data_IF_287968931629
#
_entry.id   IF_287968931629
#
_cell.length_a   1.000
_cell.length_b   1.000
_cell.length_c   1.000
_cell.angle_alpha   90.00
_cell.angle_beta   90.00
_cell.angle_gamma   90.00
#
_symmetry.space_group_name_H-M   'P 1'
#
loop_
_entity.id
_entity.type
_entity.pdbx_description
1 polymer ?
#
# COMPACT_ATOMS: atom_id res chain seq x y z
N UNK A 1 2.16 8.72 -8.47
CA UNK A 1 1.21 9.16 -8.57
C UNK A 1 0.07 8.99 -7.36
N UNK A 2 -0.63 10.24 -6.78
CA UNK A 2 -1.74 9.89 -5.48
C UNK A 2 -2.41 9.53 -6.13
N UNK A 3 -3.15 8.12 -6.10
CA UNK A 3 -4.09 7.75 -6.64
C UNK A 3 -5.48 8.26 -6.00
N UNK A 4 -5.50 8.22 -4.50
CA UNK A 4 -6.26 8.69 -3.35
C UNK A 4 -5.66 9.48 -2.78
N UNK A 5 -6.11 10.45 -1.71
CA UNK A 5 -5.65 11.15 -0.61
C UNK A 5 -6.95 11.28 0.24
N UNK A 6 -6.84 10.70 1.22
CA UNK A 6 -7.99 11.01 2.16
C UNK A 6 -7.58 11.64 3.44
N UNK A 7 -7.62 13.09 3.23
CA UNK A 7 -7.51 14.03 4.13
C UNK A 7 -8.09 13.99 5.54
N UNK A 8 -9.24 13.59 5.50
CA UNK A 8 -9.88 14.10 7.27
C UNK A 8 -9.34 12.55 7.95
N UNK A 9 -9.21 11.23 7.51
CA UNK A 9 -8.99 10.33 7.93
C UNK A 9 -10.42 9.79 8.37
N UNK A 10 -10.37 8.22 8.24
CA UNK A 10 -11.53 7.61 8.47
C UNK A 10 -11.37 6.97 9.66
N UNK A 11 -12.32 6.79 10.39
CA UNK A 11 -12.51 5.79 11.69
C UNK A 11 -13.27 4.88 11.68
N UNK A 12 -13.25 3.26 11.81
CA UNK A 12 -14.14 2.56 12.50
C UNK A 12 -15.08 3.14 13.57
N UNK A 13 -16.20 2.37 13.69
CA UNK A 13 -17.08 2.19 14.96
C UNK A 13 -16.55 1.35 15.45
N UNK A 14 -16.31 1.91 17.34
CA UNK A 14 -16.34 0.87 17.93
C UNK A 14 -16.26 -0.12 18.58
N UNK A 15 -17.55 -0.19 17.81
CA UNK A 15 -18.57 -1.69 17.86
C UNK A 15 -18.15 -2.44 16.72
N UNK A 16 -17.67 -2.08 15.20
CA UNK A 16 -17.32 -2.84 14.99
C UNK A 16 -15.96 -3.68 14.85
N UNK A 17 -16.59 -5.14 14.59
CA UNK A 17 -15.18 -5.94 14.71
C UNK A 17 -14.28 -5.98 13.47
N UNK A 18 -14.71 -5.67 12.47
CA UNK A 18 -13.89 -6.14 11.12
C UNK A 18 -13.40 -4.61 10.77
N UNK A 19 -13.40 -3.84 11.44
CA UNK A 19 -12.91 -2.16 11.06
C UNK A 19 -12.34 -2.00 10.01
N UNK A 20 -13.24 -1.93 8.68
CA UNK A 20 -12.47 -2.68 6.93
C UNK A 20 -13.20 -0.73 6.50
N UNK A 21 -12.48 0.09 5.83
CA UNK A 21 -12.81 0.53 4.25
C UNK A 21 -12.47 -0.28 2.92
N UNK A 22 -13.42 -0.03 2.38
CA UNK A 22 -13.47 -0.77 0.71
C UNK A 22 -13.73 0.50 -0.17
N UNK A 23 -12.01 0.82 -0.70
CA UNK A 23 -12.44 1.45 -1.83
C UNK A 23 -12.78 0.75 -3.38
N UNK A 24 -13.61 1.71 -4.32
CA UNK A 24 -14.32 0.86 -5.50
C UNK A 24 -13.49 1.86 -6.64
N UNK A 25 -12.69 1.83 -7.31
CA UNK A 25 -11.85 2.61 -8.37
C UNK A 25 -12.55 2.55 -9.76
N UNK A 26 -12.99 3.84 -10.34
CA UNK A 26 -13.81 3.94 -11.75
C UNK A 26 -12.88 3.25 -12.49
N UNK A 27 -11.69 2.65 -12.93
CA UNK A 27 -10.86 2.69 -13.21
C UNK A 27 -9.77 1.18 -12.64
N UNK A 28 -9.32 0.45 -13.26
CA UNK A 28 -8.39 -0.72 -12.63
C UNK A 28 -6.94 0.66 -12.38
N UNK A 29 -5.81 0.90 -11.18
CA UNK A 29 -5.20 1.19 -10.74
C UNK A 29 -4.19 -0.08 -10.13
N UNK A 30 -2.93 0.59 -10.38
CA UNK A 30 -1.77 -0.45 -9.95
C UNK A 30 -1.48 0.29 -8.42
N UNK A 31 -1.86 0.19 -7.43
CA UNK A 31 -0.67 0.07 -6.42
C UNK A 31 0.28 -0.11 -6.10
N UNK A 32 1.43 0.86 -4.99
CA UNK A 32 2.36 0.16 -5.28
C UNK A 32 2.82 0.44 -3.73
N UNK A 33 2.50 1.74 -3.25
CA UNK A 33 2.75 2.35 -2.02
C UNK A 33 1.25 3.02 -1.34
N UNK A 34 1.77 2.57 -0.11
CA UNK A 34 0.57 3.09 0.68
C UNK A 34 1.30 3.71 2.08
N UNK A 35 0.75 5.12 2.24
CA UNK A 35 1.36 6.59 2.87
C UNK A 35 0.51 6.05 4.40
N UNK A 36 0.72 5.53 5.50
CA UNK A 36 -0.15 5.92 6.81
C UNK A 36 0.08 7.35 7.16
N UNK A 37 -0.46 7.98 7.50
CA UNK A 37 -0.37 9.58 8.55
C UNK A 37 -1.15 9.04 10.04
N UNK A 38 -0.68 9.50 11.09
CA UNK A 38 -1.35 9.82 12.26
C UNK A 38 -2.61 10.83 12.06
N UNK A 39 -3.74 10.26 12.53
CA UNK A 39 -4.89 11.14 12.35
C UNK A 39 -4.84 12.97 13.44
N UNK A 40 -5.73 13.64 13.32
CA UNK A 40 -5.34 14.91 14.43
C UNK A 40 -5.76 14.11 15.51
N UNK A 41 -6.42 13.36 15.87
CA UNK A 41 -6.41 13.12 17.66
C UNK A 41 -5.52 11.97 17.99
N UNK A 42 -4.08 11.90 17.32
CA UNK A 42 -3.72 11.01 17.90
C UNK A 42 -3.68 9.49 17.57
N UNK A 43 -4.79 9.21 16.83
CA UNK A 43 -4.74 7.35 16.68
C UNK A 43 -4.17 7.68 15.00
N UNK A 44 -3.90 5.91 15.44
CA UNK A 44 -3.18 5.12 13.66
C UNK A 44 -3.28 4.01 13.85
N UNK A 45 -3.33 3.08 12.80
CA UNK A 45 -2.99 1.68 12.62
C UNK A 45 -2.05 1.29 12.68
N UNK A 46 -1.78 0.37 13.96
CA UNK A 46 -0.60 -0.56 13.86
C UNK A 46 -0.47 -1.76 12.56
N UNK A 47 -1.50 -2.49 12.67
CA UNK A 47 -1.06 -3.53 11.87
C UNK A 47 -2.51 -3.13 10.78
N UNK A 48 -2.21 -3.27 9.64
CA UNK A 48 -3.30 -3.61 8.53
C UNK A 48 -3.28 -4.30 7.48
N UNK A 49 -3.97 -5.25 7.36
CA UNK A 49 -4.27 -6.29 5.96
C UNK A 49 -4.95 -6.00 5.08
N UNK A 50 -5.21 -6.47 4.02
CA UNK A 50 -5.33 -5.78 2.45
C UNK A 50 -6.63 -6.97 2.11
N UNK A 51 -7.12 -6.97 1.13
CA UNK A 51 -8.13 -7.37 0.18
C UNK A 51 -8.22 -6.84 -1.16
N UNK A 52 -7.96 -7.26 -2.06
CA UNK A 52 -8.57 -6.99 -3.50
C UNK A 52 -9.21 -7.71 -4.86
N UNK A 53 -9.38 -6.94 -5.64
CA UNK A 53 -9.91 -7.46 -6.67
C UNK A 53 -9.34 -6.60 -7.92
N UNK A 54 -9.05 -6.88 -8.95
CA UNK A 54 -9.15 -6.46 -10.62
C UNK A 54 -10.18 -6.01 -11.18
N UNK A 55 -11.64 -6.93 -10.43
CA UNK A 55 -12.61 -6.86 -11.15
C UNK A 55 -13.79 -6.43 -9.76
N UNK A 56 -14.99 -5.32 -10.51
CA UNK A 56 -16.09 -5.35 -9.48
C UNK A 56 -16.96 -6.43 -9.33
N UNK A 57 -17.25 -7.22 -8.37
CA UNK A 57 -18.13 -8.33 -8.39
C UNK A 57 -18.09 -9.45 -8.18
N UNK A 58 -16.44 -9.62 -7.82
CA UNK A 58 -15.94 -10.89 -7.71
C UNK A 58 -15.37 -11.04 -6.12
N UNK A 59 -15.10 -11.75 -5.63
CA UNK A 59 -13.96 -12.46 -4.40
C UNK A 59 -13.39 -11.92 -4.17
N UNK A 60 -12.70 -10.60 -2.96
CA UNK A 60 -11.72 -10.43 -2.89
C UNK A 60 -10.47 -11.10 -2.60
N UNK A 61 -9.18 -11.43 -2.98
CA UNK A 61 -8.06 -12.22 -3.01
C UNK A 61 -7.72 -11.50 -1.18
N UNK A 62 -6.59 -12.35 -0.42
CA UNK A 62 -6.04 -11.28 0.52
C UNK A 62 -4.81 -11.41 -0.26
N UNK A 63 -4.07 -9.79 0.10
CA UNK A 63 -3.07 -9.69 -0.11
C UNK A 63 -1.66 -10.55 0.39
N UNK A 64 -1.19 -11.55 -0.26
CA UNK A 64 0.04 -12.20 0.04
C UNK A 64 1.54 -11.90 -1.01
N UNK A 65 2.70 -11.39 -0.07
CA UNK A 65 3.95 -11.15 -1.53
C UNK A 65 4.97 -11.44 -0.26
N UNK A 66 6.00 -11.90 -0.70
CA UNK A 66 7.15 -12.74 0.03
C UNK A 66 6.94 -12.98 1.60
N UNK A 67 5.70 -13.72 1.27
CA UNK A 67 5.44 -14.30 3.63
C UNK A 67 4.70 -13.19 3.91
N UNK A 68 4.73 -12.06 3.30
CA UNK A 68 4.08 -11.13 4.09
C UNK A 68 3.02 -10.70 3.63
N UNK A 69 1.54 -10.96 4.73
CA UNK A 69 0.22 -10.64 4.59
C UNK A 69 -0.26 -9.60 5.18
N UNK A 70 0.28 -8.85 6.10
CA UNK A 70 -0.10 -7.88 6.70
C UNK A 70 1.26 -6.85 6.80
N UNK A 71 0.59 -5.50 6.69
CA UNK A 71 1.23 -4.21 6.37
C UNK A 71 1.60 -4.34 8.01
N UNK A 72 2.72 -3.55 8.84
CA UNK A 72 2.89 -2.88 10.12
C UNK A 72 3.11 -1.91 9.89
N UNK A 73 3.19 -0.76 10.99
CA UNK A 73 3.58 0.21 11.08
C UNK A 73 4.42 0.07 12.08
N UNK A 74 5.47 1.15 12.17
CA UNK A 74 6.71 1.16 12.76
C UNK A 74 6.82 2.40 13.09
N UNK A 75 6.86 3.39 12.32
CA UNK A 75 7.36 5.08 12.23
C UNK A 75 6.68 5.35 12.74
N UNK A 76 5.12 5.45 12.47
CA UNK A 76 3.57 6.15 12.77
C UNK A 76 4.06 6.91 13.94
N UNK A 77 4.14 5.99 14.89
CA UNK A 77 4.30 6.90 16.55
C UNK A 77 5.33 8.09 16.49
N UNK A 78 6.29 7.96 15.62
CA UNK A 78 7.53 8.77 15.31
C UNK A 78 7.68 9.81 14.95
N UNK A 79 7.73 9.54 13.84
CA UNK A 79 7.89 10.35 12.86
C UNK A 79 5.94 11.16 12.37
N UNK A 80 5.18 10.56 12.79
CA UNK A 80 3.41 10.74 12.77
C UNK A 80 3.32 10.74 11.40
N UNK A 81 4.04 9.97 10.50
CA UNK A 81 3.57 8.88 9.28
C UNK A 81 5.03 8.05 8.77
N UNK A 82 4.12 7.20 7.94
CA UNK A 82 4.89 6.09 6.83
C UNK A 82 5.10 5.91 5.84
N UNK A 83 5.62 5.93 4.93
CA UNK A 83 5.21 5.29 3.54
C UNK A 83 5.59 3.92 3.48
N UNK A 84 4.42 2.78 3.63
CA UNK A 84 4.59 1.27 3.43
C UNK A 84 4.64 0.94 1.95
N UNK A 85 6.02 0.15 1.68
CA UNK A 85 6.18 -0.61 0.16
C UNK A 85 5.41 -1.77 -0.03
N UNK A 86 4.58 -1.70 -1.22
CA UNK A 86 4.00 -2.93 -1.33
C UNK A 86 5.01 -4.07 -1.56
N UNK A 87 5.56 -5.47 -1.26
CA UNK A 87 6.52 -6.14 -1.97
C UNK A 87 6.27 -6.52 -3.22
N UNK A 88 5.08 -6.32 -3.81
CA UNK A 88 4.99 -6.02 -5.08
C UNK A 88 3.45 -5.46 -5.74
N UNK A 89 3.63 -4.42 -6.57
CA UNK A 89 2.96 -4.20 -7.01
C UNK A 89 1.46 -4.90 -7.15
N UNK A 90 0.27 -4.02 -7.14
CA UNK A 90 -1.17 -4.85 -7.50
C UNK A 90 -2.03 -4.47 -8.04
N UNK A 91 -2.53 -4.88 -9.20
CA UNK A 91 -3.57 -4.16 -10.05
C UNK A 91 -5.00 -4.28 -9.50
N UNK A 92 -5.79 -3.60 -9.22
CA UNK A 92 -6.88 -3.24 -8.08
C UNK A 92 -7.63 -2.33 -8.75
N UNK A 93 -8.98 -3.01 -8.80
CA UNK A 93 -10.28 -2.07 -8.85
C UNK A 93 -11.59 -2.26 -7.73
N UNK A 94 -10.91 -2.63 -6.88
CA UNK A 94 -11.70 -2.98 -5.66
C UNK A 94 -10.48 -3.22 -4.43
N UNK A 95 -10.49 -2.63 -3.39
CA UNK A 95 -9.88 -2.21 -2.32
C UNK A 95 -9.96 -2.22 -1.10
N UNK A 96 -10.15 -3.69 -0.10
CA UNK A 96 -10.25 -3.74 1.22
C UNK A 96 -9.10 -3.14 2.19
N UNK A 97 -9.21 -2.79 2.76
CA UNK A 97 -8.04 -2.70 4.18
C UNK A 97 -8.86 -2.34 5.38
N UNK A 98 -7.97 -3.55 5.90
CA UNK A 98 -8.82 -3.44 7.66
C UNK A 98 -7.63 -3.26 8.33
N UNK A 99 -8.78 -2.81 9.64
CA UNK A 99 -7.39 -2.82 10.50
C UNK A 99 -7.44 -3.83 11.87
N UNK A 100 -6.51 -4.63 11.83
CA UNK A 100 -6.19 -5.90 12.88
C UNK A 100 -5.96 -5.31 14.38
N UNK A 101 -4.76 -3.97 14.58
CA UNK A 101 -4.53 -3.64 15.35
C UNK A 101 -3.76 -2.23 15.50
N UNK A 102 -4.42 -1.41 16.28
CA UNK A 102 -4.13 -0.45 16.51
C UNK A 102 -4.09 1.13 17.74
N UNK A 103 -3.55 2.48 17.60
CA UNK A 103 -3.36 3.09 19.11
C UNK A 103 -4.47 3.99 18.86
N UNK A 104 -4.71 4.13 19.81
CA UNK A 104 -5.89 5.08 20.42
C UNK A 104 -7.39 4.34 20.27
N UNK A 105 -7.57 4.60 19.01
CA UNK A 105 -8.19 4.40 18.16
C UNK A 105 -8.27 3.67 16.49
N UNK A 106 -9.45 3.01 16.10
CA UNK A 106 -9.35 2.11 14.92
C UNK A 106 -9.49 3.36 13.85
N UNK A 107 -8.68 4.12 13.90
CA UNK A 107 -8.59 5.43 13.13
C UNK A 107 -7.40 5.04 11.36
N UNK A 108 -7.58 5.51 10.31
CA UNK A 108 -6.43 5.24 9.60
C UNK A 108 -6.55 7.08 8.41
N UNK A 109 -5.62 7.58 8.60
CA UNK A 109 -5.69 8.67 7.81
C UNK A 109 -4.32 8.06 6.45
N UNK A 110 -4.83 7.96 5.26
CA UNK A 110 -3.91 7.39 4.04
C UNK A 110 -4.11 8.15 3.07
N UNK A 111 -2.87 8.04 2.41
CA UNK A 111 -2.44 8.38 1.14
C UNK A 111 -2.75 6.20 -0.24
N UNK A 112 -3.14 6.24 -0.93
CA UNK A 112 -2.84 5.25 -1.86
C UNK A 112 -2.02 5.85 -2.99
N UNK A 113 -0.76 5.42 -2.94
CA UNK A 113 0.17 6.00 -4.23
C UNK A 113 0.24 4.89 -5.29
N UNK A 114 -0.12 5.34 -6.71
CA UNK A 114 0.45 4.22 -7.51
C UNK A 114 0.14 4.68 -9.13
N UNK A 115 -0.32 4.57 -10.15
CA UNK A 115 0.38 4.48 -11.36
C UNK A 115 -1.23 3.94 -12.33
N UNK A 116 -1.56 4.56 -13.49
CA UNK A 116 -2.36 3.45 -14.33
C UNK A 116 -1.34 2.97 -14.59
N UNK A 117 -2.39 1.77 -14.87
CA UNK A 117 -1.71 0.63 -16.08
C UNK A 117 -1.03 1.22 -16.75
N UNK A 118 -1.11 1.75 -18.05
CA UNK A 118 -1.02 2.53 -18.90
C UNK A 118 0.27 3.35 -18.83
N UNK A 119 0.22 3.77 -17.97
CA UNK A 119 1.54 4.60 -17.28
C UNK A 119 3.03 3.91 -16.66
N UNK A 120 2.44 2.83 -15.63
CA UNK A 120 3.19 2.40 -14.72
C UNK A 120 4.72 1.91 -15.83
N UNK A 121 4.52 1.61 -16.79
CA UNK A 121 5.90 1.42 -17.34
C UNK A 121 6.79 2.04 -17.36
N UNK A 122 7.23 3.12 -17.06
CA UNK A 122 8.45 4.03 -16.88
C UNK A 122 9.35 4.05 -15.33
N UNK A 123 8.15 3.13 -14.51
CA UNK A 123 9.02 2.74 -12.91
C UNK A 123 9.40 1.71 -12.66
N UNK A 124 8.57 0.69 -13.29
CA UNK A 124 9.11 -0.69 -12.62
C UNK A 124 11.01 -1.32 -13.36
N UNK A 125 11.14 -0.79 -14.65
CA UNK A 125 12.24 -0.20 -14.96
C UNK A 125 13.29 0.46 -14.24
N UNK A 126 12.78 1.26 -13.16
CA UNK A 126 13.96 2.16 -12.85
C UNK A 126 14.96 0.99 -11.36
N UNK A 127 14.32 -0.42 -11.12
CA UNK A 127 14.72 -0.92 -9.97
C UNK A 127 15.16 -2.06 -10.82
N UNK A 128 14.72 -2.68 -11.93
CA UNK A 128 15.61 -3.63 -12.62
C UNK A 128 16.78 -3.05 -13.84
N UNK A 129 16.49 -1.37 -13.91
CA UNK A 129 18.03 -0.80 -14.51
C UNK A 129 18.78 -0.72 -13.99
N UNK A 130 18.79 0.08 -12.26
CA UNK A 130 20.13 -0.61 -11.26
C UNK A 130 20.51 -1.80 -11.19
N UNK A 131 20.12 -3.22 -11.26
CA UNK A 131 19.99 -4.69 -11.34
C UNK A 131 21.00 -5.09 -12.42
N UNK A 132 20.02 -4.32 -13.28
CA UNK A 132 20.62 -5.12 -14.70
C UNK A 132 21.73 -4.47 -15.13
N UNK A 133 22.26 -2.75 -14.47
CA UNK A 133 23.35 -1.60 -14.87
C UNK A 133 24.55 -2.81 -13.41
N UNK A 134 24.29 -3.08 -12.12
CA UNK A 134 25.14 -3.47 -11.50
C UNK A 134 25.25 -4.86 -12.05
N UNK A 135 24.83 -5.84 -12.83
CA UNK A 135 25.02 -7.06 -13.78
C UNK A 135 26.32 -6.69 -14.72
N UNK A 136 25.24 -5.59 -15.09
CA UNK A 136 26.66 -5.27 -16.73
C UNK A 136 27.60 -4.54 -16.44
N UNK A 137 27.92 -4.17 -14.93
CA UNK A 137 29.22 -3.83 -14.45
C UNK A 137 29.75 -4.45 -14.02
N UNK A 138 29.06 -6.19 -13.44
CA UNK A 138 30.05 -6.91 -12.34
C UNK A 138 31.02 -7.50 -13.86
N UNK A 139 29.99 -8.18 -15.14
CA UNK A 139 30.47 -8.33 -16.35
C UNK A 139 31.43 -8.10 -16.71
N UNK A 140 31.90 -6.37 -16.80
CA UNK A 140 32.85 -5.72 -17.38
C UNK A 140 33.87 -5.70 -16.43
N UNK A 141 33.99 -5.76 -15.01
CA UNK A 141 35.36 -5.80 -14.05
C UNK A 141 35.88 -7.46 -14.14
N UNK A 142 35.40 -8.31 -14.63
CA UNK A 142 35.73 -9.93 -14.72
C UNK A 142 36.63 -9.91 -16.21
N UNK A 143 36.68 -9.23 -16.83
CA UNK A 143 37.41 -8.83 -18.46
C UNK A 143 38.62 -8.23 -18.58
N UNK A 144 39.41 -7.81 -17.18
CA UNK A 144 40.75 -7.41 -16.95
C UNK A 144 41.45 -7.70 -15.94
#
# INVERSE_FOLDING_TARGET
MIVFNFFIGWCANPNDSNRKITFVFAVPKVIERIRIEKTANGAYPIVISLKYSNRTGVPLIPFIAANITKLITRNVAIVGGELLVLPQAIEVRVLELTIEEFFNNACMKLDILGCHKTNCFGKIFSFFSLYFFLFLIKLLTFTQ
#
